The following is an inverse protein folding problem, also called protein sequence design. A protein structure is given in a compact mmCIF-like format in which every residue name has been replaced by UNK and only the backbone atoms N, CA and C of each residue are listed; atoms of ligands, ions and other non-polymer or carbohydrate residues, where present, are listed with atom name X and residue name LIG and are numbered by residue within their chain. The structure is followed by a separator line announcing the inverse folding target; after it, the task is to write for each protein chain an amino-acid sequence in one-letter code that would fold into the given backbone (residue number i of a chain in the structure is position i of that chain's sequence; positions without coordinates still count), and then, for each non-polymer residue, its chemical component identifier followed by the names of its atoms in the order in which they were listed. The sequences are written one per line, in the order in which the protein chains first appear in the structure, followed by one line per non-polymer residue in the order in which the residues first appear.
data_IF_877707725786
#
_entry.id   IF_877707725786
#
_cell.length_a   1.000
_cell.length_b   1.000
_cell.length_c   1.000
_cell.angle_alpha   90.00
_cell.angle_beta   90.00
_cell.angle_gamma   90.00
#
_symmetry.space_group_name_H-M   'P 1'
#
loop_
_entity.id
_entity.type
_entity.pdbx_description
1 polymer ?
#
# COMPACT_ATOMS: atom_id res chain seq x y z
N UNK A 1 -29.17 -31.35 56.55
CA UNK A 1 -29.33 -30.60 57.75
C UNK A 1 -30.10 -29.61 57.94
N UNK A 2 -29.34 -28.17 58.31
CA UNK A 2 -29.86 -27.06 58.07
C UNK A 2 -30.80 -26.08 57.22
N UNK A 3 -30.24 -26.52 56.21
CA UNK A 3 -31.10 -26.00 54.71
C UNK A 3 -32.04 -26.87 54.41
N UNK A 4 -32.41 -28.11 55.05
CA UNK A 4 -33.95 -28.70 55.65
C UNK A 4 -35.45 -27.77 56.03
N UNK A 5 -34.81 -27.62 56.90
CA UNK A 5 -35.63 -26.06 57.68
C UNK A 5 -35.41 -24.96 57.45
N UNK A 6 -34.43 -24.56 56.49
CA UNK A 6 -34.21 -22.67 56.51
C UNK A 6 -34.50 -22.46 54.92
N UNK A 7 -35.63 -21.77 54.87
CA UNK A 7 -35.63 -21.15 53.43
C UNK A 7 -34.28 -20.82 53.07
N UNK A 8 -33.82 -21.36 51.66
CA UNK A 8 -32.64 -21.01 51.52
C UNK A 8 -32.38 -19.28 50.72
N UNK A 9 -33.56 -18.94 50.39
CA UNK A 9 -33.65 -17.23 49.84
C UNK A 9 -33.99 -16.55 51.54
N UNK A 10 -33.80 -16.82 52.26
CA UNK A 10 -34.10 -16.09 53.88
C UNK A 10 -33.04 -14.83 53.74
N UNK A 11 -33.22 -13.78 54.23
CA UNK A 11 -32.52 -12.78 54.06
C UNK A 11 -31.53 -12.50 55.45
N UNK A 12 -30.38 -11.98 55.35
CA UNK A 12 -29.91 -11.97 56.58
C UNK A 12 -28.96 -10.25 56.87
N UNK A 13 -29.64 -9.60 56.88
CA UNK A 13 -29.35 -8.04 57.29
C UNK A 13 -29.26 -7.97 55.82
N UNK A 14 -30.69 -7.83 55.17
CA UNK A 14 -30.76 -7.14 54.02
C UNK A 14 -29.70 -7.77 52.47
N UNK A 15 -29.15 -8.95 53.14
CA UNK A 15 -28.52 -9.99 51.73
C UNK A 15 -28.88 -11.26 52.39
N UNK A 16 -29.21 -12.19 50.72
CA UNK A 16 -29.57 -13.44 50.81
C UNK A 16 -28.21 -14.34 51.22
N UNK A 17 -28.68 -15.76 52.17
CA UNK A 17 -27.58 -16.21 52.05
C UNK A 17 -26.36 -16.78 51.25
N UNK A 18 -26.73 -16.69 49.84
CA UNK A 18 -26.20 -16.69 48.95
C UNK A 18 -25.50 -15.54 48.88
N UNK A 19 -25.50 -14.39 48.56
CA UNK A 19 -24.54 -13.56 48.45
C UNK A 19 -23.61 -13.31 49.80
N UNK A 20 -24.05 -13.63 51.06
CA UNK A 20 -23.21 -13.50 51.94
C UNK A 20 -22.28 -15.12 52.25
N UNK A 21 -22.97 -15.92 51.89
CA UNK A 21 -21.26 -16.89 51.09
C UNK A 21 -20.36 -16.40 50.29
N UNK A 22 -21.06 -15.64 49.30
CA UNK A 22 -19.71 -15.10 48.50
C UNK A 22 -18.81 -14.20 49.09
N UNK A 23 -19.78 -12.95 50.04
CA UNK A 23 -18.93 -12.20 50.37
C UNK A 23 -17.89 -12.80 51.77
N UNK A 24 -17.81 -14.17 52.32
CA UNK A 24 -17.10 -14.63 53.23
C UNK A 24 -15.87 -15.37 52.19
N UNK A 25 -16.13 -15.75 51.16
CA UNK A 25 -15.04 -16.39 50.23
C UNK A 25 -15.28 -18.02 50.68
N UNK A 26 -16.17 -18.59 50.91
CA UNK A 26 -17.03 -19.75 51.38
C UNK A 26 -17.58 -20.34 50.34
N UNK A 27 -16.62 -21.00 49.06
CA UNK A 27 -16.97 -21.47 47.56
C UNK A 27 -18.19 -22.67 48.13
N UNK A 28 -18.05 -23.38 48.40
CA UNK A 28 -18.62 -24.55 49.24
C UNK A 28 -19.80 -24.46 49.59
N UNK A 29 -20.44 -23.20 50.33
CA UNK A 29 -21.48 -22.43 50.52
C UNK A 29 -21.84 -22.44 49.76
N UNK A 30 -21.40 -21.17 48.44
CA UNK A 30 -22.49 -20.85 47.83
C UNK A 30 -22.34 -22.13 47.02
N UNK A 31 -22.02 -22.61 46.49
CA UNK A 31 -22.15 -23.78 45.81
C UNK A 31 -23.81 -24.20 46.37
N UNK A 32 -22.97 -25.19 47.59
CA UNK A 32 -24.78 -25.57 48.10
C UNK A 32 -26.23 -24.97 48.43
N UNK A 33 -25.80 -24.19 48.55
CA UNK A 33 -26.70 -22.62 48.28
C UNK A 33 -27.54 -23.14 46.59
N UNK A 34 -26.63 -22.70 45.90
CA UNK A 34 -27.20 -22.56 44.42
C UNK A 34 -27.81 -24.00 43.72
N UNK A 35 -26.97 -25.33 44.38
CA UNK A 35 -27.86 -26.39 44.05
C UNK A 35 -28.86 -26.48 44.78
N UNK A 36 -29.34 -25.94 45.90
CA UNK A 36 -30.90 -26.37 46.24
C UNK A 36 -31.45 -24.71 46.12
N UNK A 37 -31.17 -24.70 45.06
CA UNK A 37 -32.19 -23.48 44.44
C UNK A 37 -32.05 -21.50 45.26
N UNK A 38 -31.08 -21.43 45.37
CA UNK A 38 -30.74 -19.61 45.89
C UNK A 38 -31.20 -18.72 44.63
N UNK A 39 -31.57 -17.80 44.72
CA UNK A 39 -32.02 -16.87 43.72
C UNK A 39 -30.83 -15.91 43.23
N UNK A 40 -30.03 -16.61 42.11
CA UNK A 40 -29.10 -16.05 41.85
C UNK A 40 -28.74 -14.70 41.08
N UNK A 41 -30.77 -13.98 41.30
CA UNK A 41 -30.76 -12.61 40.41
C UNK A 41 -30.85 -11.80 42.08
N UNK A 42 -30.29 -12.29 43.11
CA UNK A 42 -31.01 -11.64 44.52
C UNK A 42 -30.04 -10.67 44.89
N UNK A 43 -30.82 -9.04 44.89
CA UNK A 43 -29.33 -8.13 44.91
C UNK A 43 -29.14 -7.81 46.21
N UNK A 44 -28.13 -7.35 46.53
CA UNK A 44 -27.39 -6.93 47.48
C UNK A 44 -27.18 -5.60 47.57
N UNK A 45 -27.82 -4.85 49.08
CA UNK A 45 -27.88 -2.83 48.96
C UNK A 45 -26.90 -2.75 50.05
N UNK A 46 -25.30 -2.04 49.17
CA UNK A 46 -24.50 -1.38 50.03
C UNK A 46 -24.85 -0.18 50.78
N UNK A 47 -24.52 0.04 52.07
CA UNK A 47 -25.21 1.26 52.81
C UNK A 47 -24.95 2.79 51.78
N UNK A 48 -23.89 2.38 50.74
CA UNK A 48 -24.29 3.86 49.94
C UNK A 48 -24.52 3.70 48.56
N UNK A 49 -25.85 3.06 49.18
CA UNK A 49 -27.16 2.71 47.72
C UNK A 49 -26.66 2.00 46.95
N UNK A 50 -25.50 1.53 46.44
CA UNK A 50 -25.43 0.66 45.35
C UNK A 50 -25.75 -1.05 45.33
N UNK A 51 -26.00 -1.65 44.77
CA UNK A 51 -26.73 -2.67 44.38
C UNK A 51 -26.12 -3.66 43.18
N UNK A 52 -25.80 -4.99 44.04
CA UNK A 52 -24.88 -5.83 43.54
C UNK A 52 -25.64 -7.56 43.53
N UNK A 53 -25.66 -8.12 42.67
CA UNK A 53 -25.83 -9.42 41.98
C UNK A 53 -24.97 -10.14 42.37
N UNK A 54 -24.86 -11.54 42.52
CA UNK A 54 -24.07 -12.76 43.27
C UNK A 54 -22.86 -12.33 42.29
N UNK A 55 -23.68 -12.70 40.35
CA UNK A 55 -22.04 -12.52 39.48
C UNK A 55 -21.38 -11.63 39.70
N UNK A 56 -21.45 -10.07 39.89
CA UNK A 56 -20.74 -8.77 40.17
C UNK A 56 -20.04 -9.06 41.34
N UNK A 57 -20.43 -9.51 42.61
CA UNK A 57 -19.95 -10.17 43.52
C UNK A 57 -18.65 -11.01 43.48
N UNK A 58 -18.96 -12.23 42.90
CA UNK A 58 -18.05 -12.97 42.37
C UNK A 58 -16.67 -12.69 41.45
N UNK A 59 -17.25 -11.88 40.34
CA UNK A 59 -16.44 -11.23 39.54
C UNK A 59 -15.31 -9.78 40.24
N UNK A 60 -15.97 -9.51 40.89
CA UNK A 60 -15.38 -8.30 41.72
C UNK A 60 -14.54 -9.07 42.79
N UNK A 61 -14.56 -10.29 43.25
CA UNK A 61 -13.64 -10.64 44.52
C UNK A 61 -12.79 -11.85 43.84
N UNK A 62 -13.13 -12.03 42.53
CA UNK A 62 -12.11 -13.29 41.82
C UNK A 62 -12.84 -14.75 42.20
N UNK A 63 -13.95 -15.66 42.57
CA UNK A 63 -14.47 -16.55 42.86
C UNK A 63 -14.65 -16.97 41.67
N UNK A 64 -13.82 -17.33 41.02
CA UNK A 64 -13.71 -18.54 39.47
C UNK A 64 -14.96 -19.58 39.40
N UNK A 65 -14.81 -20.48 40.79
CA UNK A 65 -15.57 -21.44 41.05
C UNK A 65 -16.67 -21.13 41.08
N UNK A 66 -17.18 -20.01 42.05
CA UNK A 66 -18.39 -19.55 42.28
C UNK A 66 -19.18 -19.31 40.65
N UNK A 67 -18.46 -18.53 39.99
CA UNK A 67 -19.03 -17.47 39.17
C UNK A 67 -18.88 -18.78 38.08
N UNK A 68 -18.25 -19.48 37.84
CA UNK A 68 -18.60 -21.08 36.95
C UNK A 68 -20.31 -21.64 37.12
N UNK A 69 -20.17 -21.94 38.75
CA UNK A 69 -21.65 -22.14 39.03
C UNK A 69 -22.76 -21.80 38.94
N UNK A 70 -22.76 -19.96 38.83
CA UNK A 70 -23.62 -18.98 39.06
C UNK A 70 -23.91 -19.20 37.05
N UNK A 71 -23.19 -19.46 36.11
CA UNK A 71 -23.17 -19.23 34.94
C UNK A 71 -23.80 -20.49 34.06
N UNK A 72 -23.14 -21.52 35.06
CA UNK A 72 -24.08 -23.09 34.93
C UNK A 72 -25.39 -22.80 35.21
N UNK A 73 -25.99 -22.25 35.96
CA UNK A 73 -27.66 -21.63 36.34
C UNK A 73 -28.15 -20.56 35.26
N UNK A 74 -27.38 -20.20 34.53
CA UNK A 74 -27.69 -19.50 33.35
C UNK A 74 -28.10 -17.78 34.18
N UNK A 75 -27.48 -17.53 35.03
CA UNK A 75 -27.35 -16.21 35.21
C UNK A 75 -27.00 -15.26 34.13
N UNK A 76 -27.59 -13.73 34.39
CA UNK A 76 -27.33 -12.65 33.25
C UNK A 76 -25.90 -12.80 33.40
N UNK A 77 -25.08 -12.94 32.19
CA UNK A 77 -23.60 -12.23 32.00
C UNK A 77 -23.65 -10.81 32.18
N UNK A 78 -24.46 -9.90 31.83
CA UNK A 78 -24.56 -8.47 31.19
C UNK A 78 -25.04 -7.81 32.20
N UNK A 79 -25.61 -8.41 33.22
CA UNK A 79 -25.91 -7.65 34.36
C UNK A 79 -25.24 -6.49 34.89
N UNK A 80 -26.14 -5.55 35.08
CA UNK A 80 -25.35 -3.95 35.50
C UNK A 80 -25.82 -3.91 36.75
N UNK A 81 -24.82 -3.11 37.33
CA UNK A 81 -24.82 -2.24 38.70
C UNK A 81 -25.39 -1.39 38.42
N UNK A 82 -25.92 -0.40 39.88
CA UNK A 82 -25.71 1.02 39.92
C UNK A 82 -24.59 1.76 38.94
N UNK A 83 -23.65 1.47 38.74
CA UNK A 83 -23.10 2.07 38.16
C UNK A 83 -23.02 1.77 35.66
N UNK A 84 -23.74 0.92 36.30
CA UNK A 84 -23.84 0.44 34.54
C UNK A 84 -22.51 -0.84 34.48
N UNK A 85 -22.03 -0.67 35.36
CA UNK A 85 -20.82 -1.95 35.22
C UNK A 85 -21.03 -3.30 35.37
N UNK A 86 -21.07 -3.86 34.24
CA UNK A 86 -20.65 -5.61 33.77
C UNK A 86 -19.50 -6.47 34.89
N UNK A 87 -20.24 -7.41 34.86
CA UNK A 87 -19.59 -8.57 35.56
C UNK A 87 -17.93 -8.89 34.71
N UNK A 88 -18.27 -8.45 33.60
CA UNK A 88 -16.83 -8.24 33.06
C UNK A 88 -15.58 -6.84 33.31
N UNK A 89 -16.37 -5.99 33.33
CA UNK A 89 -15.73 -4.68 33.66
C UNK A 89 -15.28 -4.99 34.91
N UNK A 90 -16.06 -5.63 35.72
CA UNK A 90 -15.17 -5.73 37.22
C UNK A 90 -14.16 -6.73 36.91
N UNK A 91 -14.04 -7.69 36.60
CA UNK A 91 -12.74 -8.43 36.44
C UNK A 91 -11.62 -7.51 35.90
N UNK A 92 -12.26 -6.80 35.23
CA UNK A 92 -11.04 -5.83 34.57
C UNK A 92 -10.44 -4.77 35.86
N UNK A 93 -11.39 -4.01 36.69
CA UNK A 93 -11.17 -2.84 37.73
C UNK A 93 -10.33 -3.85 38.81
N UNK A 94 -10.58 -4.82 39.25
CA UNK A 94 -10.16 -5.99 40.18
C UNK A 94 -9.35 -6.69 39.80
N UNK A 95 -8.45 -6.93 38.52
CA UNK A 95 -7.68 -7.50 37.97
C UNK A 95 -7.98 -9.39 38.35
N UNK A 96 -8.72 -9.49 37.76
CA UNK A 96 -9.65 -11.49 37.97
C UNK A 96 -9.33 -11.63 36.33
N UNK A 97 -8.51 -12.24 36.02
CA UNK A 97 -8.29 -12.56 34.70
C UNK A 97 -8.86 -14.15 34.60
N UNK A 98 -8.96 -14.63 35.48
CA UNK A 98 -9.37 -15.63 34.84
C UNK A 98 -11.04 -15.59 34.82
N UNK A 99 -11.30 -15.28 35.54
CA UNK A 99 -12.57 -14.75 35.70
C UNK A 99 -13.41 -14.10 34.57
N UNK A 100 -12.72 -13.35 33.90
CA UNK A 100 -12.76 -12.42 32.52
C UNK A 100 -12.61 -13.24 31.49
N UNK A 101 -11.55 -14.52 32.05
CA UNK A 101 -11.43 -15.61 30.71
C UNK A 101 -13.13 -15.93 30.50
N UNK A 102 -13.64 -16.91 31.65
CA UNK A 102 -14.87 -17.62 31.96
C UNK A 102 -16.21 -16.90 31.56
N UNK A 103 -15.72 -15.33 31.90
CA UNK A 103 -17.12 -14.80 31.51
C UNK A 103 -17.33 -14.54 29.82
N UNK A 104 -16.05 -14.69 28.96
CA UNK A 104 -15.72 -14.49 27.65
C UNK A 104 -16.14 -15.58 26.72
N UNK A 105 -15.97 -16.77 27.60
CA UNK A 105 -15.99 -18.00 27.28
C UNK A 105 -17.50 -18.37 27.04
N UNK A 106 -18.04 -17.70 27.86
CA UNK A 106 -19.67 -17.91 28.31
C UNK A 106 -20.60 -17.03 27.45
N UNK A 107 -19.66 -16.11 26.91
CA UNK A 107 -20.83 -15.33 26.00
C UNK A 107 -21.04 -13.50 26.82
N UNK A 108 -20.58 -12.92 27.41
CA UNK A 108 -20.72 -12.21 28.20
C UNK A 108 -19.92 -11.30 27.01
N UNK A 109 -20.71 -10.22 26.49
CA UNK A 109 -21.38 -8.69 25.62
C UNK A 109 -20.02 -8.13 26.41
N UNK A 110 -18.76 -8.12 25.06
CA UNK A 110 -17.77 -7.19 25.20
C UNK A 110 -18.27 -5.92 24.72
N UNK A 111 -19.07 -5.35 24.01
CA UNK A 111 -19.88 -3.89 23.69
C UNK A 111 -20.71 -2.98 24.45
N UNK A 112 -20.53 -4.28 25.80
CA UNK A 112 -21.65 -3.45 26.95
C UNK A 112 -21.02 -2.06 27.85
N UNK A 113 -21.81 -0.90 27.98
CA UNK A 113 -21.32 0.31 28.37
C UNK A 113 -21.74 0.67 29.88
N UNK A 114 -20.39 0.82 30.64
CA UNK A 114 -21.23 2.04 32.03
C UNK A 114 -22.17 3.05 31.68
N UNK A 115 -22.52 3.43 32.65
CA UNK A 115 -23.29 4.98 33.04
C UNK A 115 -22.40 6.23 32.69
N UNK A 116 -21.36 6.12 32.30
CA UNK A 116 -20.41 7.12 32.21
C UNK A 116 -20.18 7.11 30.25
N UNK A 117 -20.47 6.07 29.67
CA UNK A 117 -20.56 5.23 28.19
C UNK A 117 -19.33 4.70 28.00
N UNK A 118 -18.34 3.80 29.21
CA UNK A 118 -17.09 3.25 28.83
C UNK A 118 -17.40 1.83 28.45
N UNK A 119 -16.56 1.57 27.59
CA UNK A 119 -16.73 0.03 27.28
C UNK A 119 -15.59 -0.57 27.91
N UNK A 120 -15.78 -2.21 27.73
CA UNK A 120 -14.27 -3.16 28.07
C UNK A 120 -13.00 -2.76 28.01
N UNK A 121 -12.78 -1.96 26.70
CA UNK A 121 -11.50 -1.75 26.43
C UNK A 121 -11.08 -0.73 27.11
N UNK A 122 -12.32 0.55 27.11
CA UNK A 122 -11.72 1.46 27.71
C UNK A 122 -11.40 1.94 29.09
N UNK A 123 -11.93 0.98 30.04
CA UNK A 123 -11.77 0.54 31.06
C UNK A 123 -10.22 -0.42 31.37
N UNK A 124 -10.11 -0.76 30.16
CA UNK A 124 -9.27 -1.74 30.40
C UNK A 124 -7.37 -0.52 29.95
N UNK A 125 -7.88 0.49 29.21
CA UNK A 125 -7.06 1.50 29.50
C UNK A 125 -6.49 2.16 30.18
N UNK A 126 -8.22 2.81 30.98
CA UNK A 126 -8.15 3.38 32.16
C UNK A 126 -7.25 2.52 33.44
N UNK A 127 -7.40 1.45 33.43
CA UNK A 127 -6.85 0.63 34.23
C UNK A 127 -5.59 0.66 34.22
N UNK A 128 -5.02 0.57 33.15
CA UNK A 128 -3.53 -0.06 32.34
C UNK A 128 -3.49 -1.66 32.24
N UNK A 129 -4.49 -1.89 32.03
CA UNK A 129 -5.08 -3.37 32.19
C UNK A 129 -5.15 -4.06 30.13
N UNK A 130 -4.79 -3.37 29.42
CA UNK A 130 -4.98 -2.98 27.95
C UNK A 130 -4.02 -4.85 27.49
N UNK A 131 -3.11 -5.23 27.84
CA UNK A 131 -2.26 -6.21 27.96
C UNK A 131 -3.31 -7.70 27.88
N UNK A 132 -3.59 -7.72 29.32
CA UNK A 132 -4.25 -9.49 29.80
C UNK A 132 -5.96 -9.00 28.81
N UNK A 133 -6.31 -8.42 28.68
CA UNK A 133 -7.56 -7.94 28.21
C UNK A 133 -7.03 -8.47 26.50
N UNK A 134 -5.75 -7.78 25.57
CA UNK A 134 -6.08 -7.87 24.33
C UNK A 134 -4.94 -10.08 24.56
N UNK A 135 -4.78 -10.06 25.21
CA UNK A 135 -3.81 -11.57 25.21
C UNK A 135 -5.43 -12.81 25.20
N UNK A 136 -6.19 -12.21 26.12
CA UNK A 136 -7.66 -12.73 26.55
C UNK A 136 -8.33 -13.64 25.33
N UNK A 137 -8.95 -12.21 24.57
CA UNK A 137 -9.63 -11.93 23.33
C UNK A 137 -9.23 -12.65 22.16
N UNK A 138 -7.71 -11.93 22.33
CA UNK A 138 -6.98 -12.89 21.15
C UNK A 138 -6.46 -14.79 21.40
N UNK A 139 -6.75 -15.09 22.71
CA UNK A 139 -6.91 -16.53 22.99
C UNK A 139 -8.24 -17.30 22.71
N UNK A 140 -9.00 -16.90 22.90
CA UNK A 140 -10.51 -17.00 22.91
C UNK A 140 -10.80 -17.16 21.37
N UNK A 141 -9.99 -15.92 20.74
CA UNK A 141 -10.34 -16.21 19.16
C UNK A 141 -9.79 -17.46 18.97
N UNK A 142 -8.20 -17.73 18.95
CA UNK A 142 -7.64 -18.30 18.55
C UNK A 142 -7.76 -20.21 18.53
N UNK A 143 -8.68 -20.30 19.72
CA UNK A 143 -8.92 -21.21 20.55
C UNK A 143 -10.07 -22.01 19.45
N UNK A 144 -10.61 -21.01 18.41
CA UNK A 144 -12.09 -21.45 17.18
C UNK A 144 -13.07 -20.84 18.14
N UNK A 145 -13.62 -19.93 19.20
CA UNK A 145 -14.31 -19.61 19.95
C UNK A 145 -14.84 -18.28 19.46
N UNK A 146 -16.22 -17.91 19.55
CA UNK A 146 -16.70 -16.79 18.89
C UNK A 146 -16.93 -15.87 20.04
N UNK A 147 -16.26 -14.56 19.77
CA UNK A 147 -16.93 -13.78 20.50
C UNK A 147 -18.07 -13.05 20.68
N UNK A 148 -18.78 -12.67 21.43
CA UNK A 148 -20.37 -11.90 21.67
C UNK A 148 -20.00 -10.19 21.45
N UNK A 149 -20.90 -10.14 20.99
CA UNK A 149 -20.49 -8.35 20.91
C UNK A 149 -22.07 -7.75 20.37
N UNK A 150 -23.00 -7.24 21.20
CA UNK A 150 -24.14 -6.95 20.90
C UNK A 150 -24.26 -5.87 19.80
N UNK A 151 -22.74 -4.80 20.00
CA UNK A 151 -22.88 -3.72 18.94
C UNK A 151 -21.73 -3.86 17.90
N UNK A 152 -21.43 -4.39 16.68
CA UNK A 152 -20.29 -4.42 16.31
C UNK A 152 -19.69 -2.90 15.92
N UNK A 153 -20.17 -1.92 16.20
CA UNK A 153 -19.46 -0.40 16.08
C UNK A 153 -19.17 -0.24 17.22
N UNK A 154 -19.77 -0.75 18.38
CA UNK A 154 -19.06 -0.67 19.67
C UNK A 154 -17.75 -1.59 19.71
N UNK A 155 -18.13 -2.96 19.62
CA UNK A 155 -16.41 -3.57 19.48
C UNK A 155 -16.85 -4.33 18.70
N UNK A 156 -15.93 -4.65 17.34
CA UNK A 156 -15.91 -5.57 16.28
C UNK A 156 -14.30 -6.14 16.28
N UNK A 157 -14.64 -7.92 16.76
CA UNK A 157 -12.97 -8.75 16.99
C UNK A 157 -11.75 -7.95 15.91
N UNK A 158 -12.64 -8.11 14.49
CA UNK A 158 -11.92 -7.99 13.54
C UNK A 158 -10.90 -6.51 13.67
N UNK A 159 -11.71 -5.57 13.89
CA UNK A 159 -11.32 -3.57 13.95
C UNK A 159 -10.14 -4.01 15.07
N UNK A 160 -10.39 -4.53 16.26
CA UNK A 160 -9.65 -4.94 17.27
C UNK A 160 -8.48 -5.52 17.28
N UNK A 161 -8.38 -7.03 16.16
CA UNK A 161 -7.33 -7.40 15.75
C UNK A 161 -6.71 -6.38 14.70
N UNK A 162 -6.75 -5.86 13.76
CA UNK A 162 -6.14 -5.05 13.00
C UNK A 162 -5.25 -3.60 13.62
N UNK A 163 -6.19 -3.22 14.73
CA UNK A 163 -5.39 -1.92 15.33
C UNK A 163 -3.79 -2.59 16.35
N UNK A 164 -4.16 -3.91 16.63
CA UNK A 164 -2.68 -4.21 17.09
C UNK A 164 -1.95 -5.30 16.20
N UNK A 165 -2.37 -5.35 14.76
CA UNK A 165 -1.16 -6.02 14.23
C UNK A 165 -1.55 -7.63 14.00
N UNK A 166 -2.50 -8.16 14.52
CA UNK A 166 -2.37 -9.33 14.83
C UNK A 166 -3.09 -10.41 13.59
N UNK A 167 -1.57 -10.20 12.53
CA UNK A 167 -2.51 -11.02 11.74
C UNK A 167 -3.23 -12.75 11.59
N UNK A 168 -2.52 -13.43 12.48
CA UNK A 168 -2.89 -14.55 12.76
C UNK A 168 -4.79 -14.56 13.45
N UNK A 169 -5.21 -13.58 14.16
CA UNK A 169 -6.36 -13.55 14.72
C UNK A 169 -7.09 -13.44 13.43
N UNK A 170 -6.60 -12.47 12.76
CA UNK A 170 -7.54 -11.91 11.70
C UNK A 170 -7.70 -12.69 10.63
N UNK A 171 -6.96 -13.70 10.56
CA UNK A 171 -7.17 -15.24 9.58
C UNK A 171 -8.09 -15.68 10.45
N UNK A 172 -7.85 -16.11 11.48
CA UNK A 172 -9.12 -17.27 12.10
C UNK A 172 -10.23 -16.45 12.14
N UNK A 173 -10.59 -15.04 12.42
CA UNK A 173 -11.57 -14.61 11.97
C UNK A 173 -12.33 -14.32 11.25
N UNK A 174 -11.35 -14.17 9.80
CA UNK A 174 -12.02 -14.37 8.39
C UNK A 174 -11.94 -16.12 7.62
N UNK A 175 -12.00 -16.90 8.45
CA UNK A 175 -12.03 -18.18 8.28
C UNK A 175 -13.85 -18.36 7.96
N UNK A 176 -14.54 -17.63 9.13
CA UNK A 176 -15.90 -18.08 9.54
C UNK A 176 -16.65 -17.38 8.47
N UNK A 177 -17.94 -18.22 7.69
CA UNK A 177 -18.93 -17.62 6.85
C UNK A 177 -19.39 -16.22 6.69
N UNK A 178 -19.53 -16.18 8.00
CA UNK A 178 -20.53 -14.88 8.81
C UNK A 178 -19.69 -13.30 9.07
N UNK A 179 -18.05 -13.46 8.95
CA UNK A 179 -16.89 -12.07 9.06
C UNK A 179 -17.33 -11.57 7.30
N UNK A 180 -18.00 -10.20 8.00
CA UNK A 180 -17.63 -9.07 6.72
C UNK A 180 -16.28 -8.16 6.76
N UNK A 181 -15.11 -8.66 5.56
CA UNK A 181 -13.91 -8.24 5.71
C UNK A 181 -14.24 -6.10 5.61
N UNK A 182 -14.95 -6.24 5.25
CA UNK A 182 -15.21 -4.65 4.83
C UNK A 182 -15.96 -3.96 5.94
N UNK A 183 -16.74 -4.78 6.95
CA UNK A 183 -17.36 -3.84 8.17
C UNK A 183 -16.95 -3.03 8.87
N UNK A 184 -17.83 -1.74 8.38
CA UNK A 184 -17.38 -0.17 9.12
C UNK A 184 -17.57 0.10 10.55
N UNK A 185 -16.86 0.79 10.97
CA UNK A 185 -17.35 1.05 12.98
C UNK A 185 -17.99 2.46 12.10
N UNK A 186 -18.16 2.96 13.22
CA UNK A 186 -18.92 4.47 13.72
C UNK A 186 -18.23 5.20 12.63
N UNK A 187 -17.52 5.49 12.70
CA UNK A 187 -16.89 6.12 11.71
C UNK A 187 -16.88 6.45 10.52
N UNK A 188 -16.94 4.82 10.14
CA UNK A 188 -16.86 4.42 8.27
C UNK A 188 -15.41 3.79 8.41
N UNK A 189 -15.01 2.96 9.37
CA UNK A 189 -13.63 2.86 9.26
C UNK A 189 -13.83 1.33 9.11
N UNK A 190 -12.36 0.79 7.95
CA UNK A 190 -13.08 -0.65 8.33
C UNK A 190 -11.70 -1.41 8.91
N UNK A 191 -11.36 -2.59 9.24
CA UNK A 191 -10.08 -2.76 9.50
C UNK A 191 -8.83 -2.61 8.90
N UNK A 192 -8.99 -3.01 7.33
CA UNK A 192 -7.84 -2.25 6.55
C UNK A 192 -7.61 -1.00 6.59
N UNK A 193 -8.65 -0.28 6.74
CA UNK A 193 -8.16 0.85 7.60
C UNK A 193 -7.49 1.53 8.38
N UNK A 194 -7.74 0.90 9.52
CA UNK A 194 -7.18 0.97 10.97
C UNK A 194 -5.93 0.13 10.82
N UNK A 195 -5.78 -0.98 9.71
CA UNK A 195 -4.39 -1.55 10.15
C UNK A 195 -3.34 -0.68 9.10
N UNK A 196 -3.57 -0.01 7.62
CA UNK A 196 -3.30 0.93 7.43
C UNK A 196 -2.93 2.82 8.09
N UNK A 197 -3.85 2.74 8.62
CA UNK A 197 -3.39 4.57 9.48
C UNK A 197 -2.64 4.11 10.44
N UNK A 198 -2.64 3.21 11.42
CA UNK A 198 -1.74 2.37 12.49
C UNK A 198 -0.22 1.61 11.73
N UNK A 199 0.03 1.88 10.83
CA UNK A 199 1.15 1.10 10.50
C UNK A 199 1.32 -0.14 10.68
N UNK A 200 0.23 -0.76 10.73
CA UNK A 200 0.18 -2.23 11.07
C UNK A 200 0.46 -3.23 9.69
N UNK A 201 1.65 -3.15 9.26
CA UNK A 201 1.78 -3.73 7.62
C UNK A 201 1.38 -4.98 7.69
N UNK A 202 1.39 -6.05 8.38
CA UNK A 202 1.15 -7.21 8.08
C UNK A 202 -0.23 -7.89 8.51
N UNK A 203 -0.73 -6.84 9.51
CA UNK A 203 -1.96 -7.27 9.19
C UNK A 203 -2.70 -6.43 7.98
N UNK A 204 -2.61 -5.24 7.65
CA UNK A 204 -2.91 -4.88 6.40
C UNK A 204 -2.75 -5.88 5.20
N UNK A 205 -1.41 -6.26 4.98
CA UNK A 205 -0.92 -7.50 4.11
C UNK A 205 -2.25 -8.64 4.08
N UNK A 206 -1.95 -9.07 4.84
CA UNK A 206 -3.36 -9.95 5.11
C UNK A 206 -5.25 -9.67 4.84
N UNK A 207 -5.39 -8.58 5.22
CA UNK A 207 -6.70 -8.01 4.76
C UNK A 207 -6.50 -8.12 3.23
N UNK A 208 -5.79 -7.65 2.56
CA UNK A 208 -5.65 -7.32 1.45
C UNK A 208 -5.42 -8.77 0.51
N UNK A 209 -4.47 -9.57 0.85
CA UNK A 209 -5.17 -11.00 0.54
C UNK A 209 -6.06 -11.80 0.61
N UNK A 210 -6.50 -11.43 1.58
CA UNK A 210 -7.82 -12.53 1.72
C UNK A 210 -9.00 -11.02 0.94
N UNK A 211 -8.36 -10.28 0.44
CA UNK A 211 -9.76 -9.55 -0.87
C UNK A 211 -10.60 -8.34 0.10
N UNK A 212 -10.10 -7.98 1.17
CA UNK A 212 -9.95 -6.41 2.12
C UNK A 212 -10.34 -5.08 0.44
N UNK A 213 -11.59 -4.65 0.87
CA UNK A 213 -11.80 -3.59 -0.47
C UNK A 213 -11.00 -2.51 0.13
N UNK A 214 -10.29 -1.76 -0.45
CA UNK A 214 -9.31 -0.40 -0.26
C UNK A 214 -9.61 0.34 -0.71
N UNK A 215 -10.75 0.68 -1.79
CA UNK A 215 -11.75 1.73 -2.28
C UNK A 215 -12.70 2.29 -1.56
N UNK A 216 -13.09 1.29 -0.34
CA UNK A 216 -14.07 1.87 0.99
C UNK A 216 -14.16 3.01 1.33
N UNK A 217 -14.77 4.50 1.66
CA UNK A 217 -14.12 5.52 1.93
C UNK A 217 -15.15 5.51 3.60
N UNK A 218 -14.26 5.68 4.64
CA UNK A 218 -14.65 6.84 5.61
C UNK A 218 -16.12 7.53 5.89
N UNK A 219 -16.47 8.24 7.10
CA UNK A 219 -17.59 9.72 7.05
C UNK A 219 -16.68 10.57 6.32
N UNK A 220 -15.22 10.96 6.51
CA UNK A 220 -14.77 11.58 5.99
C UNK A 220 -14.15 11.69 4.37
N UNK A 221 -15.18 10.97 3.56
CA UNK A 221 -14.20 10.61 2.84
C UNK A 221 -13.05 10.11 2.26
N UNK A 222 -12.44 9.73 3.00
CA UNK A 222 -10.37 9.29 3.19
C UNK A 222 -10.66 7.70 3.10
N UNK A 223 -10.74 7.06 1.94
CA UNK A 223 -10.09 5.87 1.90
C UNK A 223 -8.83 4.86 2.60
N UNK A 224 -8.38 4.40 2.15
CA UNK A 224 -7.32 3.48 2.91
C UNK A 224 -5.81 3.81 2.56
N UNK A 225 -5.71 4.55 1.39
CA UNK A 225 -4.59 5.11 1.04
C UNK A 225 -4.78 6.29 1.43
N UNK A 226 -5.79 7.42 2.05
CA UNK A 226 -5.20 8.42 2.01
C UNK A 226 -5.37 8.31 3.51
N UNK A 227 -5.96 7.36 4.61
CA UNK A 227 -5.47 7.25 5.83
C UNK A 227 -3.72 6.99 5.66
N UNK A 228 -3.26 5.81 5.27
CA UNK A 228 -2.41 5.93 5.58
C UNK A 228 -0.82 7.04 4.88
N UNK A 229 -1.68 7.61 3.69
CA UNK A 229 -0.65 9.20 3.68
C UNK A 229 -0.64 9.98 4.85
N UNK A 230 -1.89 10.52 5.53
CA UNK A 230 -1.86 11.07 6.84
C UNK A 230 -1.41 10.62 7.57
N UNK A 231 -1.08 9.37 7.86
CA UNK A 231 0.30 8.39 9.20
C UNK A 231 1.51 8.60 8.27
N UNK A 232 1.73 8.84 7.17
CA UNK A 232 2.90 8.27 6.83
C UNK A 232 3.24 7.29 6.69
N UNK A 233 2.97 6.19 5.99
CA UNK A 233 2.91 4.50 5.97
C UNK A 233 2.30 4.06 4.04
N UNK A 234 2.45 5.33 3.67
CA UNK A 234 1.32 5.10 2.34
C UNK A 234 2.83 4.53 1.49
N UNK A 235 3.94 4.44 1.36
CA UNK A 235 4.77 3.91 0.88
C UNK A 235 5.07 2.39 1.19
N UNK A 236 4.56 2.19 2.49
CA UNK A 236 4.75 0.39 2.72
C UNK A 236 3.29 -0.13 2.42
N UNK A 237 2.07 0.50 2.48
CA UNK A 237 0.83 0.02 1.66
C UNK A 237 0.89 -0.09 0.60
N UNK A 238 1.50 0.91 -0.39
CA UNK A 238 1.39 1.04 -2.09
C UNK A 238 2.25 -0.20 -2.14
N UNK A 239 3.58 -0.66 -1.49
CA UNK A 239 4.65 -1.70 -1.46
C UNK A 239 3.27 -2.96 -1.41
N UNK A 240 3.05 -2.77 -0.46
CA UNK A 240 1.36 -4.17 0.12
C UNK A 240 0.68 -4.53 -0.83
N UNK A 241 0.19 -3.01 -1.50
CA UNK A 241 -0.66 -3.44 -2.84
C UNK A 241 0.23 -4.38 -4.22
N UNK A 242 1.02 -3.38 -4.56
CA UNK A 242 1.85 -4.12 -5.56
C UNK A 242 2.32 -5.73 -5.64
N UNK A 243 2.77 -6.04 -4.66
CA UNK A 243 2.75 -7.37 -4.13
C UNK A 243 1.99 -7.92 -4.41
N UNK A 244 0.28 -7.89 -4.18
CA UNK A 244 -0.80 -8.28 -4.02
C UNK A 244 -1.35 -8.35 -5.25
N UNK A 245 -0.56 -7.62 -6.51
CA UNK A 245 -0.63 -7.07 -7.75
C UNK A 245 -0.58 -7.95 -8.53
N UNK A 246 1.37 -8.34 -7.76
CA UNK A 246 2.10 -9.55 -8.81
C UNK A 246 1.40 -10.80 -8.51
N UNK A 247 1.10 -11.01 -7.20
CA UNK A 247 0.41 -12.19 -6.86
C UNK A 247 -0.80 -12.75 -7.53
N UNK A 248 -0.77 -12.44 -8.47
CA UNK A 248 -2.73 -11.82 -9.09
C UNK A 248 -4.26 -11.77 -7.73
N UNK A 249 -3.44 -11.55 -6.94
CA UNK A 249 -4.39 -11.59 -5.72
C UNK A 249 -5.40 -9.60 -6.21
N UNK A 250 -4.84 -8.56 -6.38
CA UNK A 250 -5.54 -7.93 -6.96
C UNK A 250 -5.50 -7.85 -8.54
N UNK A 251 -6.10 -7.65 -9.39
CA UNK A 251 -6.20 -7.47 -10.85
C UNK A 251 -6.22 -6.22 -11.08
N UNK A 252 -5.67 -4.91 -10.18
CA UNK A 252 -6.12 -3.28 -10.01
C UNK A 252 -6.26 -2.80 -9.20
N UNK A 253 -5.94 -1.49 -8.69
CA UNK A 253 -5.94 -1.16 -7.73
C UNK A 253 -6.37 0.46 -8.02
N UNK A 254 -6.85 1.05 -6.95
CA UNK A 254 -7.63 2.80 -7.76
C UNK A 254 -6.31 3.55 -7.46
N UNK A 255 -5.23 3.20 -6.97
CA UNK A 255 -4.01 3.87 -6.79
C UNK A 255 -3.19 4.00 -8.54
N UNK A 256 -1.87 5.06 -8.39
CA UNK A 256 -1.48 5.13 -9.70
C UNK A 256 -0.31 4.02 -9.65
N UNK A 257 -0.46 2.65 -9.56
CA UNK A 257 0.60 1.92 -9.40
C UNK A 257 1.78 1.96 -10.36
N UNK A 258 1.60 1.78 -11.64
CA UNK A 258 2.65 1.94 -13.03
C UNK A 258 3.89 3.66 -12.09
N UNK A 259 3.12 4.13 -11.39
CA UNK A 259 3.55 5.74 -11.26
C UNK A 259 4.47 5.38 -10.12
N UNK A 260 4.42 4.34 -9.43
CA UNK A 260 4.60 4.16 -7.52
C UNK A 260 5.60 2.75 -7.94
N UNK A 261 5.57 1.95 -9.11
CA UNK A 261 6.28 0.79 -9.64
C UNK A 261 7.81 2.26 -10.13
N UNK A 262 7.48 3.02 -10.87
CA UNK A 262 8.61 3.71 -11.56
C UNK A 262 9.33 4.90 -10.51
N UNK A 263 8.35 5.10 -8.99
CA UNK A 263 9.16 6.38 -8.33
C UNK A 263 10.03 5.19 -7.53
N UNK A 264 9.75 3.78 -7.05
CA UNK A 264 10.53 2.52 -6.71
C UNK A 264 11.89 2.32 -7.46
N UNK A 265 11.65 2.42 -9.05
CA UNK A 265 12.46 1.78 -9.82
C UNK A 265 12.26 0.20 -9.83
N UNK A 266 11.44 -0.30 -9.59
CA UNK A 266 11.06 -1.65 -9.40
C UNK A 266 10.61 -2.46 -11.42
N UNK A 267 11.73 -2.51 -11.83
CA UNK A 267 12.01 -3.41 -13.17
C UNK A 267 10.70 -4.38 -13.22
N UNK A 268 10.90 -5.15 -12.09
CA UNK A 268 9.63 -6.52 -12.21
C UNK A 268 8.35 -5.99 -12.42
N UNK A 269 7.97 -5.10 -11.73
CA UNK A 269 6.50 -4.84 -11.22
C UNK A 269 5.95 -3.80 -12.45
N UNK A 270 7.22 -3.40 -13.20
CA UNK A 270 6.82 -2.02 -14.26
C UNK A 270 6.27 -2.94 -15.23
N UNK A 271 7.66 -4.10 -15.40
CA UNK A 271 7.39 -5.33 -16.82
C UNK A 271 5.92 -5.69 -16.70
N UNK A 272 5.64 -6.11 -15.30
CA UNK A 272 4.62 -7.08 -15.42
C UNK A 272 3.14 -6.00 -15.37
N UNK A 273 3.13 -4.96 -15.27
CA UNK A 273 2.11 -4.22 -15.06
C UNK A 273 1.78 -3.86 -16.97
N UNK A 274 2.92 -3.72 -16.96
CA UNK A 274 2.79 -3.04 -18.85
C UNK A 274 2.48 -4.25 -19.35
N UNK A 275 2.71 -5.49 -18.96
CA UNK A 275 2.71 -7.22 -19.86
C UNK A 275 0.86 -7.20 -19.66
N UNK A 276 0.13 -6.54 -18.38
CA UNK A 276 -1.04 -6.59 -18.28
C UNK A 276 -1.87 -5.51 -18.75
N UNK A 277 -1.35 -4.68 -19.94
CA UNK A 277 -1.67 -3.51 -20.70
C UNK A 277 -2.27 -2.11 -20.06
N UNK A 278 -1.55 -2.04 -18.63
CA UNK A 278 -1.20 -0.33 -18.42
C UNK A 278 -0.46 0.08 -19.46
N UNK A 279 -1.02 1.28 -19.26
CA UNK A 279 -0.41 2.56 -20.42
C UNK A 279 0.95 3.18 -20.14
N UNK A 280 2.22 2.41 -20.43
CA UNK A 280 3.18 3.28 -20.19
C UNK A 280 3.82 4.69 -20.05
N UNK A 281 2.52 5.82 -20.70
CA UNK A 281 2.33 6.55 -20.96
C UNK A 281 1.06 7.39 -20.02
N UNK A 282 0.62 6.63 -18.71
CA UNK A 282 -0.14 6.85 -17.88
C UNK A 282 0.11 8.32 -17.33
N UNK A 283 -1.16 9.30 -17.16
CA UNK A 283 -0.19 10.68 -16.22
C UNK A 283 -0.91 10.51 -15.20
N UNK A 284 0.31 11.00 -14.01
CA UNK A 284 -0.35 11.11 -12.34
C UNK A 284 -1.24 12.39 -12.87
N UNK A 285 -1.25 13.11 -11.16
CA UNK A 285 -2.27 14.11 -10.84
C UNK A 285 -1.20 15.50 -11.26
N UNK A 286 0.15 15.56 -11.51
CA UNK A 286 0.82 16.39 -11.98
C UNK A 286 1.21 16.25 -13.33
N UNK A 287 0.19 15.62 -14.57
CA UNK A 287 0.55 15.26 -15.83
C UNK A 287 1.87 14.27 -15.81
N UNK A 288 2.60 14.20 -15.04
CA UNK A 288 3.90 13.14 -15.08
C UNK A 288 3.85 11.40 -15.45
N UNK A 289 4.39 11.60 -16.90
CA UNK A 289 4.63 9.94 -17.15
C UNK A 289 5.55 9.32 -16.13
N UNK A 290 5.23 7.80 -16.17
CA UNK A 290 6.39 6.99 -15.40
C UNK A 290 7.80 7.02 -15.90
N UNK A 291 8.21 7.69 -17.01
CA UNK A 291 9.24 7.71 -17.49
C UNK A 291 9.84 8.98 -17.01
N UNK A 292 8.91 9.90 -16.85
CA UNK A 292 9.35 11.15 -15.67
C UNK A 292 9.48 11.10 -14.37
N UNK A 293 8.92 10.26 -13.86
CA UNK A 293 9.38 9.39 -12.25
C UNK A 293 10.93 9.04 -12.45
N UNK A 294 10.95 7.92 -13.44
CA UNK A 294 12.34 7.20 -13.47
C UNK A 294 13.40 8.50 -13.74
N UNK A 295 13.22 9.37 -14.30
CA UNK A 295 14.00 9.92 -14.84
C UNK A 295 14.37 10.79 -13.76
N UNK A 296 13.03 11.36 -12.87
CA UNK A 296 13.70 12.29 -11.44
C UNK A 296 14.13 11.37 -10.27
N UNK A 297 13.70 10.40 -10.38
CA UNK A 297 14.29 9.85 -9.18
C UNK A 297 15.99 9.33 -9.73
N UNK A 298 16.24 9.08 -10.87
CA UNK A 298 17.33 8.74 -11.50
C UNK A 298 17.71 7.33 -11.57
N UNK A 299 16.04 6.33 -11.60
CA UNK A 299 16.91 5.11 -12.31
C UNK A 299 16.98 4.80 -13.68
N UNK A 300 18.23 4.47 -13.87
CA UNK A 300 18.39 4.58 -15.34
C UNK A 300 17.77 3.01 -16.06
N UNK A 301 18.20 1.94 -15.41
CA UNK A 301 17.39 0.44 -16.26
C UNK A 301 15.87 0.77 -16.20
N UNK A 302 15.14 1.42 -14.98
CA UNK A 302 13.87 1.41 -14.82
C UNK A 302 13.15 2.42 -16.47
N UNK A 303 14.45 3.79 -16.61
CA UNK A 303 14.23 4.54 -17.45
C UNK A 303 14.11 3.73 -18.87
N UNK A 304 15.57 2.60 -19.28
CA UNK A 304 15.62 1.64 -20.21
C UNK A 304 14.30 1.05 -20.81
N UNK A 305 13.89 -0.10 -19.44
CA UNK A 305 12.52 -0.49 -19.38
C UNK A 305 11.40 0.30 -20.53
N UNK A 306 11.09 1.22 -19.92
CA UNK A 306 10.16 1.97 -20.19
C UNK A 306 10.02 2.90 -21.41
N UNK A 307 11.09 2.86 -21.56
CA UNK A 307 11.60 3.55 -23.51
C UNK A 307 11.52 2.49 -24.22
N UNK A 308 11.78 1.01 -23.75
CA UNK A 308 12.13 0.05 -24.48
C UNK A 308 10.42 -1.14 -24.92
N UNK A 309 9.64 -0.28 -23.64
CA UNK A 309 8.00 -0.43 -23.90
C UNK A 309 7.48 0.73 -24.71
N UNK A 310 7.95 1.62 -25.14
CA UNK A 310 7.20 2.84 -26.12
C UNK A 310 6.95 4.21 -25.54
N UNK A 311 7.27 4.49 -23.90
CA UNK A 311 7.43 5.59 -23.47
C UNK A 311 7.58 7.31 -24.42
N UNK A 312 7.01 7.56 -24.60
CA UNK A 312 7.35 8.72 -24.99
C UNK A 312 7.67 10.29 -24.21
N UNK A 313 8.79 10.56 -24.95
CA UNK A 313 9.99 11.35 -24.59
C UNK A 313 9.49 12.86 -24.28
N UNK A 314 8.32 13.11 -25.52
CA UNK A 314 7.55 14.04 -25.92
C UNK A 314 6.82 14.88 -24.89
N UNK A 315 5.67 13.98 -24.12
CA UNK A 315 4.77 14.13 -23.20
C UNK A 315 5.52 15.46 -22.49
N UNK A 316 4.77 16.39 -22.15
CA UNK A 316 4.83 17.38 -21.03
C UNK A 316 4.61 17.71 -19.79
N UNK A 317 4.79 17.32 -19.12
CA UNK A 317 4.19 17.33 -18.18
C UNK A 317 3.41 19.06 -17.48
N UNK A 318 2.68 19.27 -16.33
CA UNK A 318 1.85 20.42 -16.23
C UNK A 318 3.04 21.83 -15.92
N UNK A 319 3.77 21.50 -15.24
CA UNK A 319 5.13 22.07 -15.33
C UNK A 319 5.34 22.68 -16.91
N UNK A 320 5.13 21.92 -18.08
CA UNK A 320 5.94 22.01 -18.99
C UNK A 320 7.29 21.22 -19.14
N UNK A 321 7.77 20.39 -18.14
CA UNK A 321 9.14 19.55 -18.22
C UNK A 321 8.33 18.49 -19.33
N UNK A 322 9.16 17.78 -20.25
CA UNK A 322 9.72 17.03 -21.05
C UNK A 322 10.83 15.76 -19.88
N UNK A 323 11.02 14.45 -20.66
CA UNK A 323 11.77 13.86 -19.73
C UNK A 323 12.88 14.22 -19.82
N UNK A 324 13.24 14.96 -21.30
CA UNK A 324 14.51 15.24 -21.73
C UNK A 324 15.64 16.34 -20.52
N UNK A 325 14.23 17.34 -20.41
CA UNK A 325 14.35 18.64 -19.55
C UNK A 325 14.59 18.11 -18.04
N UNK A 326 14.26 16.87 -17.89
CA UNK A 326 13.88 16.80 -16.34
C UNK A 326 15.40 16.32 -16.25
N UNK A 327 16.04 15.18 -17.29
CA UNK A 327 17.42 14.78 -16.96
C UNK A 327 18.51 16.08 -16.92
N UNK A 328 18.34 16.72 -17.77
CA UNK A 328 19.09 17.90 -17.46
C UNK A 328 19.23 18.77 -16.25
N UNK A 329 18.12 18.78 -15.69
CA UNK A 329 17.62 19.39 -14.35
C UNK A 329 18.52 18.95 -12.78
N UNK A 330 18.13 17.62 -13.11
CA UNK A 330 18.26 16.68 -11.98
C UNK A 330 20.01 16.58 -12.15
N UNK A 331 20.70 16.82 -13.58
CA UNK A 331 22.15 16.58 -13.69
C UNK A 331 22.20 15.23 -13.68
N UNK A 332 21.72 14.35 -13.91
CA UNK A 332 21.68 12.86 -14.12
C UNK A 332 22.33 12.75 -15.31
N UNK A 333 23.62 12.57 -16.08
CA UNK A 333 24.27 12.75 -17.32
C UNK A 333 24.12 11.23 -17.69
N UNK A 334 24.10 10.29 -16.87
CA UNK A 334 23.43 8.42 -17.21
C UNK A 334 22.26 8.43 -17.78
N UNK A 335 21.05 8.87 -17.06
CA UNK A 335 19.71 8.98 -17.45
C UNK A 335 19.48 10.34 -18.71
N UNK A 336 19.87 10.96 -18.58
CA UNK A 336 20.00 12.27 -19.97
C UNK A 336 20.45 11.64 -20.81
N UNK A 337 21.98 10.68 -20.86
CA UNK A 337 22.29 9.86 -22.11
C UNK A 337 21.94 8.81 -22.66
N UNK A 338 20.73 8.17 -21.93
CA UNK A 338 19.51 7.19 -22.19
C UNK A 338 18.51 7.73 -23.07
N UNK A 339 18.11 9.10 -22.25
CA UNK A 339 17.40 9.45 -23.64
C UNK A 339 17.33 10.56 -24.67
N UNK A 340 18.69 10.87 -24.44
CA UNK A 340 18.96 11.26 -25.90
C UNK A 340 19.68 9.87 -26.80
N UNK A 341 20.35 8.95 -26.10
CA UNK A 341 20.43 7.54 -27.16
C UNK A 341 19.17 7.29 -28.17
N UNK A 342 17.85 7.05 -27.02
CA UNK A 342 16.66 6.94 -27.61
C UNK A 342 15.85 7.86 -28.61
N UNK A 343 16.08 8.60 -28.02
CA UNK A 343 15.60 9.88 -29.69
C UNK A 343 16.47 9.79 -30.35
N UNK A 344 17.80 9.66 -30.31
CA UNK A 344 18.83 9.77 -31.60
C UNK A 344 18.24 8.73 -32.30
N UNK A 345 17.89 7.50 -31.54
CA UNK A 345 17.94 6.36 -32.47
C UNK A 345 16.73 6.30 -33.37
N UNK A 346 15.77 7.25 -32.64
CA UNK A 346 14.71 7.10 -33.54
C UNK A 346 14.50 8.27 -34.56
N UNK A 347 15.50 9.36 -34.52
CA UNK A 347 14.84 10.10 -35.62
C UNK A 347 16.28 9.76 -36.62
N UNK A 348 16.93 8.61 -36.44
CA UNK A 348 17.82 8.19 -37.45
C UNK A 348 17.22 7.40 -38.62
N UNK A 349 16.18 6.48 -37.42
CA UNK A 349 15.29 5.28 -38.36
C UNK A 349 14.60 5.84 -38.86
N UNK A 350 13.65 6.77 -38.76
CA UNK A 350 12.26 7.36 -38.98
C UNK A 350 12.78 8.51 -40.03
N UNK A 351 14.15 9.06 -39.99
CA UNK A 351 14.66 9.62 -41.04
C UNK A 351 13.95 11.09 -41.11
N UNK A 352 14.85 12.05 -41.83
CA UNK A 352 14.60 13.39 -41.78
C UNK A 352 15.01 14.37 -43.19
N UNK A 353 14.62 15.01 -43.18
CA UNK A 353 15.05 16.05 -44.92
C UNK A 353 16.29 16.73 -44.35
N UNK A 354 17.30 16.49 -44.71
CA UNK A 354 19.04 17.28 -44.45
C UNK A 354 18.75 17.73 -46.22
N UNK A 355 20.08 18.62 -46.11
CA UNK A 355 20.82 19.51 -47.11
C UNK A 355 21.82 18.24 -47.27
N UNK A 356 22.14 17.46 -48.12
CA UNK A 356 23.52 16.96 -48.80
C UNK A 356 24.21 17.45 -49.35
N UNK A 357 25.72 17.35 -48.88
CA UNK A 357 26.46 18.17 -49.88
C UNK A 357 27.16 17.35 -50.73
N UNK A 358 27.32 17.83 -51.93
CA UNK A 358 28.48 17.20 -53.04
C UNK A 358 29.73 17.51 -53.28
N UNK A 359 30.78 16.66 -54.16
CA UNK A 359 31.81 17.07 -53.99
C UNK A 359 32.34 17.48 -53.10
N UNK A 360 32.42 17.13 -51.77
CA UNK A 360 32.92 17.43 -50.63
C UNK A 360 32.73 19.36 -50.49
N UNK A 361 31.70 19.85 -50.57
CA UNK A 361 31.16 21.10 -50.67
C UNK A 361 31.52 21.94 -51.85
N UNK A 362 31.51 21.34 -53.01
CA UNK A 362 32.34 22.12 -53.86
C UNK A 362 31.32 22.76 -55.07
N UNK A 363 29.96 21.44 -54.75
CA UNK A 363 28.34 21.88 -55.05
C UNK A 363 27.55 22.62 -54.50
N UNK A 364 26.18 22.86 -54.64
CA UNK A 364 25.19 23.49 -54.15
C UNK A 364 25.08 21.74 -53.51
N UNK A 365 24.34 21.99 -51.93
CA UNK A 365 23.93 21.47 -51.25
C UNK A 365 22.54 21.02 -51.79
N UNK A 366 21.86 20.16 -51.55
CA UNK A 366 19.95 19.72 -52.24
C UNK A 366 19.71 18.69 -51.09
N UNK A 367 18.50 18.90 -50.86
CA UNK A 367 17.39 18.33 -50.11
C UNK A 367 17.03 16.99 -50.03
N UNK A 368 17.53 16.15 -48.93
CA UNK A 368 16.80 14.79 -49.61
C UNK A 368 16.28 14.21 -48.10
N UNK A 369 15.83 13.38 -48.51
CA UNK A 369 15.18 12.41 -47.26
C UNK A 369 16.08 11.61 -47.23
N UNK A 370 16.52 11.07 -46.28
CA UNK A 370 17.69 10.34 -45.52
C UNK A 370 17.71 10.11 -44.34
N UNK A 371 17.67 8.69 -44.25
CA UNK A 371 17.32 7.92 -43.23
C UNK A 371 18.66 6.27 -42.83
N UNK A 372 18.85 6.20 -41.64
CA UNK A 372 19.70 5.14 -41.16
C UNK A 372 18.69 4.10 -41.50
N UNK A 373 19.42 2.66 -41.97
CA UNK A 373 18.89 1.69 -41.64
C UNK A 373 18.91 0.66 -40.35
N UNK A 374 18.84 -0.46 -39.96
CA UNK A 374 19.00 -0.69 -39.04
C UNK A 374 20.27 -1.35 -39.29
N UNK A 375 20.37 -2.01 -40.51
CA UNK A 375 21.83 -2.39 -40.99
C UNK A 375 22.91 -1.47 -40.97
N UNK A 376 22.88 -0.10 -39.96
CA UNK A 376 24.37 0.98 -40.22
C UNK A 376 23.68 1.32 -41.63
N UNK A 377 22.98 1.13 -42.71
CA UNK A 377 23.18 1.91 -43.82
C UNK A 377 22.34 2.94 -44.02
N UNK A 378 23.58 3.96 -44.23
CA UNK A 378 22.45 5.28 -44.34
C UNK A 378 22.30 4.98 -46.08
N UNK A 379 20.49 5.77 -46.19
CA UNK A 379 20.24 5.37 -47.73
C UNK A 379 19.32 7.32 -47.52
N UNK A 380 19.38 7.45 -48.49
CA UNK A 380 18.64 8.92 -49.61
C UNK A 380 18.14 8.49 -50.87
N UNK A 381 17.03 8.89 -50.66
CA UNK A 381 15.87 8.77 -52.29
C UNK A 381 15.72 7.15 -52.28
N UNK A 382 15.11 6.64 -53.57
CA UNK A 382 14.55 5.40 -53.70
C UNK A 382 15.85 4.11 -54.59
N UNK A 383 17.01 4.55 -54.71
CA UNK A 383 17.99 4.14 -55.52
C UNK A 383 18.63 3.00 -54.49
N UNK A 384 18.26 1.81 -54.18
CA UNK A 384 19.73 0.88 -53.61
C UNK A 384 20.98 1.18 -54.09
N UNK A 385 21.71 2.11 -54.83
CA UNK A 385 22.70 2.38 -55.56
C UNK A 385 23.47 3.23 -54.81
N UNK A 386 22.40 3.85 -53.57
CA UNK A 386 23.43 5.22 -53.01
C UNK A 386 22.97 4.67 -51.43
N UNK A 387 22.68 3.43 -51.38
CA UNK A 387 23.06 2.94 -49.84
C UNK A 387 24.93 2.68 -49.91
N UNK A 388 24.66 3.34 -48.43
CA UNK A 388 26.48 3.31 -47.91
C UNK A 388 26.20 2.72 -46.27
N UNK A 389 27.50 1.99 -46.48
CA UNK A 389 27.75 1.52 -45.12
C UNK A 389 28.72 2.33 -44.04
N UNK A 390 27.61 3.09 -42.90
CA UNK A 390 28.11 4.20 -42.03
C UNK A 390 29.36 3.19 -41.36
N UNK A 391 30.61 3.96 -40.59
CA UNK A 391 31.50 3.87 -39.94
C UNK A 391 31.68 4.56 -38.52
N UNK A 392 31.27 6.09 -39.31
CA UNK A 392 31.13 6.91 -37.67
C UNK A 392 30.73 7.85 -38.61
N UNK A 393 30.11 8.99 -37.65
CA UNK A 393 29.84 10.37 -37.94
C UNK A 393 30.15 11.48 -36.60
N UNK A 394 30.64 12.67 -37.08
CA UNK A 394 31.10 13.44 -36.34
C UNK A 394 30.35 14.98 -37.02
N UNK A 395 29.88 15.94 -35.58
CA UNK A 395 29.80 16.95 -36.03
C UNK A 395 30.87 17.70 -36.69
N UNK A 396 30.48 18.66 -37.52
CA UNK A 396 31.14 19.86 -37.93
C UNK A 396 32.23 19.11 -39.11
N UNK A 397 32.63 20.12 -39.97
CA UNK A 397 32.87 19.65 -41.42
C UNK A 397 33.85 19.26 -41.63
N UNK A 398 34.64 18.27 -42.71
CA UNK A 398 35.99 17.57 -42.44
C UNK A 398 36.37 19.08 -43.42
N UNK A 399 38.33 19.24 -42.88
CA UNK A 399 39.29 19.79 -43.63
C UNK A 399 38.96 20.57 -44.86
N UNK A 400 38.70 19.39 -45.47
CA UNK A 400 39.00 19.18 -47.09
C UNK A 400 37.82 19.92 -47.49
N UNK A 401 36.48 19.98 -46.79
CA UNK A 401 34.97 20.52 -47.27
C UNK A 401 35.28 21.83 -46.99
N UNK A 402 36.09 22.14 -45.63
CA UNK A 402 35.92 23.38 -45.46
C UNK A 402 36.84 24.38 -46.41
N UNK A 403 38.22 23.87 -46.91
CA UNK A 403 39.04 24.20 -47.91
C UNK A 403 38.19 24.27 -48.93
N UNK A 404 37.41 23.89 -49.69
CA UNK A 404 36.64 23.95 -50.97
C UNK A 404 35.51 25.09 -50.56
N UNK A 405 35.32 25.23 -49.40
CA UNK A 405 34.23 26.29 -48.90
C UNK A 405 34.68 27.47 -48.56
N UNK A 406 35.82 28.39 -48.87
CA UNK A 406 36.85 29.44 -48.25
C UNK A 406 35.96 30.01 -49.17
N UNK A 407 35.41 30.20 -50.26
CA UNK A 407 35.29 31.16 -51.14
C UNK A 407 33.77 31.40 -51.32
N UNK A 408 32.86 30.63 -50.75
CA UNK A 408 31.46 30.60 -51.08
C UNK A 408 30.67 31.31 -49.88
N UNK A 409 30.98 30.72 -48.43
CA UNK A 409 29.64 31.61 -47.36
C UNK A 409 30.76 30.92 -46.31
N UNK A 410 31.70 31.85 -45.94
CA UNK A 410 32.02 31.03 -44.76
C UNK A 410 31.79 31.24 -42.88
N UNK A 411 31.21 30.59 -42.85
CA UNK A 411 30.79 30.77 -41.17
C UNK A 411 29.29 31.23 -40.57
N UNK A 412 28.13 30.36 -42.08
CA UNK A 412 26.66 30.51 -41.44
C UNK A 412 27.00 29.18 -41.32
N UNK A 413 26.47 28.21 -39.85
CA UNK A 413 25.86 27.63 -39.31
C UNK A 413 26.41 26.21 -39.26
N UNK A 414 28.25 26.10 -39.46
CA UNK A 414 29.39 25.25 -39.09
C UNK A 414 28.73 24.16 -37.88
N UNK A 415 27.92 24.52 -36.80
CA UNK A 415 27.42 24.13 -35.94
C UNK A 415 25.82 22.98 -36.61
N UNK A 416 25.71 23.23 -37.17
CA UNK A 416 24.67 22.19 -37.77
C UNK A 416 24.95 21.40 -38.92
N UNK A 417 26.36 21.61 -39.34
CA UNK A 417 26.46 20.64 -40.41
C UNK A 417 27.37 19.31 -39.09
N UNK A 418 26.88 18.16 -40.25
CA UNK A 418 27.88 16.93 -39.37
C UNK A 418 28.30 16.08 -40.92
N UNK A 419 29.33 15.35 -40.56
CA UNK A 419 30.11 14.32 -41.65
C UNK A 419 29.50 12.81 -41.23
N UNK A 420 29.62 11.99 -41.95
CA UNK A 420 29.50 10.34 -41.99
C UNK A 420 30.85 9.79 -42.94
N UNK A 421 31.56 9.20 -42.12
CA UNK A 421 32.34 8.62 -42.74
C UNK A 421 31.60 6.71 -43.18
N UNK A 422 32.50 6.62 -43.98
CA UNK A 422 31.38 5.34 -44.94
C UNK A 422 32.63 4.33 -45.23
N UNK A 423 32.66 2.79 -45.50
CA UNK A 423 33.31 1.86 -45.67
C UNK A 423 34.29 1.88 -46.78
N UNK A 424 33.31 2.58 -47.36
CA UNK A 424 34.16 3.27 -49.14
C UNK A 424 35.71 4.10 -48.74
N UNK A 425 35.98 4.59 -47.97
CA UNK A 425 36.68 5.52 -47.69
C UNK A 425 36.04 7.22 -48.44
N UNK A 426 34.59 7.11 -48.11
CA UNK A 426 34.29 8.25 -48.87
C UNK A 426 33.13 9.04 -47.96
N UNK A 427 33.68 9.81 -47.12
CA UNK A 427 32.72 11.03 -46.69
C UNK A 427 31.54 12.15 -47.34
N UNK A 428 30.87 12.03 -46.14
CA UNK A 428 29.97 12.88 -46.84
C UNK A 428 28.84 13.82 -45.88
N UNK A 429 28.63 15.18 -46.18
CA UNK A 429 28.56 16.16 -45.33
C UNK A 429 26.99 16.69 -45.32
N UNK A 430 26.67 16.79 -44.10
CA UNK A 430 24.81 16.96 -43.77
C UNK A 430 24.59 18.54 -43.34
N UNK A 431 23.83 19.01 -43.94
CA UNK A 431 23.27 20.07 -42.66
C UNK A 431 21.79 19.98 -42.27
N UNK A 432 21.84 19.97 -40.97
CA UNK A 432 20.74 19.65 -40.07
C UNK A 432 19.73 21.01 -39.86
N UNK A 433 19.01 21.07 -39.61
CA UNK A 433 18.12 22.42 -39.22
C UNK A 433 18.46 23.22 -38.00
N UNK A 434 19.24 22.40 -36.78
CA UNK A 434 19.77 23.03 -35.41
C UNK A 434 20.86 22.35 -35.46
N UNK A 435 21.75 23.01 -34.43
CA UNK A 435 22.78 22.30 -34.22
C UNK A 435 22.42 20.37 -33.31
N UNK A 436 21.09 20.82 -32.14
CA UNK A 436 20.71 19.51 -31.48
C UNK A 436 20.57 18.56 -32.33
N UNK A 437 20.15 18.99 -33.35
CA UNK A 437 19.60 18.29 -34.43
C UNK A 437 21.14 17.01 -35.25
N UNK A 438 22.11 18.13 -35.59
CA UNK A 438 23.30 17.29 -35.56
C UNK A 438 23.55 16.59 -34.94
N UNK A 439 23.64 16.88 -33.59
CA UNK A 439 24.07 15.94 -32.39
C UNK A 439 23.27 15.15 -32.17
N UNK A 440 22.08 15.06 -32.81
CA UNK A 440 21.14 13.67 -32.25
C UNK A 440 21.50 12.52 -33.53
N UNK A 441 21.78 13.24 -34.76
CA UNK A 441 22.14 12.78 -35.76
C UNK A 441 23.45 11.85 -35.96
N UNK A 442 24.25 12.34 -35.59
CA UNK A 442 25.77 12.13 -35.42
C UNK A 442 25.48 11.03 -33.82
N UNK A 443 25.25 10.96 -33.30
CA UNK A 443 24.57 10.04 -31.61
C UNK A 443 24.07 9.10 -32.53
N UNK A 444 23.11 9.50 -32.94
CA UNK A 444 21.84 7.90 -33.56
C UNK A 444 22.71 7.15 -34.46
N UNK A 445 23.68 7.17 -34.99
CA UNK A 445 24.56 7.01 -36.58
C UNK A 445 25.79 6.21 -35.62
N UNK A 446 26.02 6.47 -35.06
CA UNK A 446 27.83 6.32 -34.23
C UNK A 446 26.88 4.80 -33.22
N UNK A 447 25.53 4.79 -32.31
CA UNK A 447 24.91 3.90 -31.79
C UNK A 447 24.56 3.16 -32.81
N UNK A 448 24.21 2.89 -33.43
CA UNK A 448 23.38 2.05 -34.71
C UNK A 448 24.58 1.39 -35.08
N UNK A 449 25.39 2.02 -35.83
CA UNK A 449 27.18 1.84 -36.39
C UNK A 449 27.59 0.46 -35.07
N UNK A 450 27.48 1.14 -34.16
CA UNK A 450 28.36 0.22 -32.53
C UNK A 450 27.84 -1.36 -32.66
N UNK A 451 26.20 -1.41 -32.69
CA UNK A 451 25.47 -2.21 -32.52
C UNK A 451 25.77 -3.06 -33.19
N UNK A 452 25.68 -2.65 -34.70
CA UNK A 452 26.51 -3.20 -36.15
C UNK A 452 27.74 -4.28 -36.08
N UNK A 453 28.32 -3.26 -35.67
CA UNK A 453 30.20 -3.51 -35.85
C UNK A 453 30.24 -4.48 -34.21
N UNK A 454 29.49 -4.28 -33.27
CA UNK A 454 29.89 -5.36 -32.12
C UNK A 454 28.72 -6.73 -32.14
N UNK A 455 28.08 -6.60 -32.94
CA UNK A 455 27.67 -8.30 -33.35
C UNK A 455 28.33 -9.12 -34.53
N UNK A 456 29.39 -8.84 -35.43
CA UNK A 456 30.03 -9.41 -36.13
C UNK A 456 31.34 -9.84 -35.62
#
# INVERSE_FOLDING_TARGET
MILEHVNVNSELHGRSLLCHAILCNNDEAAEILLRRGANIEFCVRTTDGAEFLPIHLASKRGLLHVLKVLITHKCNLDAQTEKGETPLMLCIIHDHQECFLELINSGADLAARDKDGNTVMEIAKQTGKTAFVYQTVCNVILSGRKLYSSDLQTFSPLHYAAHHGNAEVIRELLKRKEADIDQQDKTGLTAAMIAAQGGQIEAFKVLVFLGANISVKNMEGGDTMKLAEQAGYKDQCEEVLCNAIMAGVLKGADFQEIHFAARKGNCELLDHLLEHGHSVNSLDKYGSTPLMITVREGYPDACKLLLTRGADCHISNTAGETALSLAQKVASKMVEGIILDHIARKVVLTGAQLLKHTKQGKGAPHLKSVKLLSSGVISWGGSKKRNLLCIEACIGASQEFLNNRKNQDAGKNELNLFRVATKNGKEIHFDAAANFSAELWTRGINLLVKETLGSS
#
